data_IF_958972936801
#
_entry.id   IF_958972936801
#
_cell.length_a   1.000
_cell.length_b   1.000
_cell.length_c   1.000
_cell.angle_alpha   90.00
_cell.angle_beta   90.00
_cell.angle_gamma   90.00
#
_symmetry.space_group_name_H-M   'P 1'
#
loop_
_entity.id
_entity.type
_entity.pdbx_description
1 polymer ?
#
# COMPACT_ATOMS: atom_id res chain seq x y z
N UNK A 1 6.61 -25.14 -0.86
CA UNK A 1 6.40 -24.08 -0.41
C UNK A 1 5.74 -22.97 -0.32
N UNK A 2 5.22 -22.04 0.52
CA UNK A 2 5.19 -20.62 0.19
C UNK A 2 5.18 -19.78 1.14
N UNK A 3 6.74 -18.82 1.58
CA UNK A 3 6.59 -17.90 1.94
C UNK A 3 5.88 -16.87 1.99
N UNK A 4 5.46 -15.83 3.03
CA UNK A 4 4.49 -14.46 2.66
C UNK A 4 4.49 -14.09 4.31
N UNK A 5 4.88 -12.51 3.99
CA UNK A 5 4.63 -11.70 5.19
C UNK A 5 3.41 -10.98 5.72
N UNK A 6 3.03 -10.11 6.58
CA UNK A 6 2.26 -9.09 6.36
C UNK A 6 1.73 -8.85 4.84
N UNK A 7 0.30 -8.21 5.01
CA UNK A 7 -0.14 -7.24 3.95
C UNK A 7 -1.63 -7.91 3.28
N UNK A 8 -1.93 -7.82 2.12
CA UNK A 8 -3.07 -8.15 1.63
C UNK A 8 -3.77 -9.11 1.90
N UNK A 9 -5.01 -9.15 2.86
CA UNK A 9 -6.04 -10.02 3.31
C UNK A 9 -6.35 -11.22 2.05
N UNK A 10 -6.63 -11.16 0.76
CA UNK A 10 -7.17 -11.82 -0.09
C UNK A 10 -5.94 -12.46 -0.53
N UNK A 11 -4.55 -11.88 -0.69
CA UNK A 11 -2.87 -13.02 -0.91
C UNK A 11 -3.83 -13.84 0.05
N UNK A 12 -3.20 -13.78 1.61
CA UNK A 12 -3.49 -15.04 2.32
C UNK A 12 -4.93 -16.27 1.88
N UNK A 13 -5.67 -15.24 1.44
CA UNK A 13 -7.13 -16.34 1.20
C UNK A 13 -6.78 -17.53 0.03
N UNK A 14 -5.90 -16.91 -1.09
CA UNK A 14 -5.78 -17.49 -2.70
C UNK A 14 -4.65 -18.35 -2.29
N UNK A 15 -3.85 -18.11 -1.17
CA UNK A 15 -2.81 -19.28 -0.73
C UNK A 15 -3.07 -19.73 -0.24
N UNK A 16 -4.40 -19.91 1.20
CA UNK A 16 -5.14 -21.20 1.93
C UNK A 16 -5.84 -21.90 1.06
N UNK A 17 -6.10 -21.62 0.13
CA UNK A 17 -6.99 -22.09 -0.96
C UNK A 17 -5.87 -23.18 -1.62
N UNK A 18 -5.32 -22.40 -2.14
CA UNK A 18 -3.91 -23.23 -2.75
C UNK A 18 -3.17 -24.00 -2.28
N UNK A 19 -2.37 -24.07 -0.89
CA UNK A 19 -2.48 -25.01 0.29
C UNK A 19 -3.37 -25.98 0.44
N UNK A 20 -4.66 -25.92 0.19
CA UNK A 20 -5.74 -27.11 0.44
C UNK A 20 -5.46 -27.73 -0.81
N UNK A 21 -5.41 -27.63 -2.05
CA UNK A 21 -5.44 -28.17 -3.87
C UNK A 21 -4.28 -28.65 -3.50
N UNK A 22 -3.19 -28.15 -3.24
CA UNK A 22 -1.79 -28.79 -3.62
C UNK A 22 -0.92 -29.42 -2.75
N UNK A 23 -1.57 -29.04 -1.29
CA UNK A 23 -0.51 -29.42 0.17
C UNK A 23 0.67 -28.71 0.47
N UNK A 24 0.68 -27.78 -0.50
CA UNK A 24 1.85 -26.47 0.04
C UNK A 24 1.31 -26.06 1.20
N UNK A 25 2.71 -25.69 1.79
CA UNK A 25 3.28 -25.64 3.13
C UNK A 25 3.01 -23.93 3.05
N UNK A 26 2.51 -23.04 3.71
CA UNK A 26 2.32 -21.67 4.25
C UNK A 26 3.65 -21.83 5.70
N UNK A 27 4.23 -20.50 5.05
CA UNK A 27 5.52 -20.12 6.20
C UNK A 27 5.53 -18.77 6.44
N UNK A 28 5.77 -18.23 7.97
CA UNK A 28 6.08 -16.58 7.83
C UNK A 28 6.99 -16.34 6.79
N UNK A 29 7.24 -15.04 5.94
CA UNK A 29 8.70 -14.13 5.47
C UNK A 29 9.48 -14.15 5.74
N UNK A 30 9.84 -14.33 7.47
CA UNK A 30 11.04 -14.58 8.14
C UNK A 30 11.37 -16.25 8.05
N UNK A 31 10.98 -16.70 7.54
CA UNK A 31 11.46 -18.59 7.49
C UNK A 31 13.47 -18.73 7.64
N UNK A 32 13.47 -19.56 7.90
CA UNK A 32 14.64 -19.98 8.12
C UNK A 32 15.05 -20.03 6.25
N UNK A 33 16.01 -19.74 6.03
CA UNK A 33 16.20 -20.12 4.37
C UNK A 33 16.75 -21.16 4.33
N UNK A 34 17.37 -22.05 4.93
CA UNK A 34 17.11 -23.73 5.35
C UNK A 34 16.29 -24.41 5.03
N UNK A 35 14.48 -23.86 5.20
CA UNK A 35 13.43 -24.39 5.38
C UNK A 35 13.30 -24.25 3.78
N UNK A 36 13.56 -23.41 3.36
CA UNK A 36 13.37 -23.34 1.18
C UNK A 36 14.15 -24.46 0.86
N UNK A 37 13.24 -25.31 -0.60
CA UNK A 37 13.90 -25.95 -1.54
C UNK A 37 13.80 -25.24 -2.80
N UNK A 38 14.21 -25.94 -4.09
CA UNK A 38 14.15 -25.69 -5.55
C UNK A 38 12.39 -25.56 -5.44
N UNK A 39 12.06 -24.45 -6.08
CA UNK A 39 10.73 -24.83 -6.42
C UNK A 39 9.92 -23.95 -5.67
N UNK A 40 10.07 -23.45 -4.20
CA UNK A 40 9.86 -23.16 -3.80
C UNK A 40 9.08 -21.10 -3.87
N UNK A 41 8.64 -20.78 -2.98
CA UNK A 41 8.07 -19.29 -3.47
C UNK A 41 7.81 -18.02 -2.47
N UNK A 42 8.37 -17.32 -2.62
CA UNK A 42 8.50 -16.02 -1.76
C UNK A 42 7.46 -15.29 -2.00
N UNK A 43 6.31 -14.88 -1.46
CA UNK A 43 5.35 -14.06 -1.93
C UNK A 43 5.78 -12.64 -0.66
N UNK A 44 6.39 -11.53 -1.85
CA UNK A 44 6.40 -9.72 -0.88
C UNK A 44 5.64 -9.48 -1.20
N UNK A 45 5.12 -9.12 -0.44
CA UNK A 45 4.21 -7.27 -0.70
C UNK A 45 5.56 -6.56 -0.25
N UNK A 46 5.57 -5.28 -1.17
CA UNK A 46 6.49 -3.89 -0.90
C UNK A 46 6.23 -3.28 -1.92
N UNK A 47 5.36 -1.64 -1.91
CA UNK A 47 5.33 -1.48 -0.02
C UNK A 47 4.26 -1.91 0.28
N UNK A 48 4.00 -2.22 1.61
CA UNK A 48 3.13 -2.62 2.42
C UNK A 48 2.09 -2.89 2.44
N UNK A 49 0.77 -3.03 2.16
CA UNK A 49 -0.34 -2.71 2.75
C UNK A 49 -0.72 -2.65 4.40
N UNK A 50 -1.13 -1.96 5.34
CA UNK A 50 -1.37 -0.67 5.14
C UNK A 50 -0.67 0.28 5.12
N UNK A 51 0.64 0.20 5.70
CA UNK A 51 1.28 1.09 5.94
C UNK A 51 2.59 2.12 5.12
N UNK A 52 2.20 1.17 3.74
CA UNK A 52 3.21 1.86 2.96
C UNK A 52 4.44 1.71 3.12
N UNK A 53 5.20 1.41 3.89
CA UNK A 53 6.57 0.95 4.27
C UNK A 53 6.80 0.25 3.07
N UNK A 54 8.37 0.02 2.79
CA UNK A 54 8.80 -0.51 1.96
C UNK A 54 9.93 -1.93 2.15
N UNK A 55 9.80 -3.13 1.84
CA UNK A 55 11.13 -4.06 1.97
C UNK A 55 12.10 -4.22 0.99
N UNK A 56 13.12 -4.48 1.06
CA UNK A 56 14.47 -4.38 -0.08
C UNK A 56 14.09 -5.93 -0.86
N UNK A 57 13.83 -5.80 -2.09
CA UNK A 57 13.43 -6.98 -3.00
C UNK A 57 14.88 -7.49 -3.14
N UNK A 58 15.70 -7.21 -3.13
CA UNK A 58 17.05 -7.95 -3.47
C UNK A 58 17.66 -9.18 -2.59
N UNK A 59 17.28 -8.21 -0.90
CA UNK A 59 17.29 -9.33 0.24
C UNK A 59 17.06 -10.60 -0.05
N UNK A 60 15.81 -10.28 -0.38
CA UNK A 60 14.57 -11.29 -0.55
C UNK A 60 14.64 -12.45 -1.86
N UNK A 61 15.41 -11.52 -2.89
CA UNK A 61 15.55 -12.16 -3.93
C UNK A 61 17.18 -13.01 -4.07
N UNK A 62 18.02 -12.90 -3.48
CA UNK A 62 18.84 -13.54 -2.91
C UNK A 62 18.60 -14.63 -1.80
N UNK A 63 17.96 -14.46 -1.16
CA UNK A 63 17.35 -15.41 -0.01
C UNK A 63 16.42 -16.80 -0.85
N UNK A 64 15.78 -16.60 -1.78
CA UNK A 64 14.82 -17.33 -2.74
C UNK A 64 16.10 -17.97 -3.38
N UNK A 65 16.85 -17.43 -4.23
CA UNK A 65 17.38 -17.76 -5.12
C UNK A 65 19.05 -18.62 -4.75
N UNK A 66 19.13 -18.32 -3.65
CA UNK A 66 20.57 -19.36 -2.71
C UNK A 66 19.67 -20.87 -2.31
N UNK A 67 18.07 -20.89 -2.79
CA UNK A 67 17.81 -22.61 -2.32
C UNK A 67 17.21 -23.02 -3.99
N UNK A 68 17.10 -22.07 -4.89
CA UNK A 68 16.27 -22.62 -6.41
C UNK A 68 14.91 -22.22 -5.80
N UNK A 69 14.64 -21.25 -4.89
CA UNK A 69 13.34 -21.18 -4.92
C UNK A 69 13.16 -19.41 -5.78
N UNK A 70 12.08 -19.30 -5.63
CA UNK A 70 11.27 -17.98 -6.80
C UNK A 70 10.67 -16.64 -5.71
N UNK A 71 11.14 -15.87 -6.08
CA UNK A 71 10.81 -14.39 -5.34
C UNK A 71 9.31 -13.61 -6.68
N UNK A 72 8.33 -13.64 -6.21
CA UNK A 72 6.94 -13.25 -6.08
C UNK A 72 6.96 -11.75 -5.70
N UNK A 73 6.88 -10.41 -6.24
CA UNK A 73 6.71 -9.34 -5.46
C UNK A 73 5.38 -8.94 -5.67
N UNK A 74 4.43 -8.57 -4.88
CA UNK A 74 3.23 -7.69 -5.38
C UNK A 74 3.72 -6.43 -5.10
N UNK A 75 3.66 -5.73 -6.21
CA UNK A 75 4.46 -4.12 -6.67
C UNK A 75 3.19 -3.31 -6.23
N UNK A 76 1.81 -3.57 -5.85
CA UNK A 76 0.91 -2.46 -6.33
C UNK A 76 0.83 -1.84 -5.48
N UNK A 77 1.40 -1.32 -4.66
CA UNK A 77 1.22 -0.16 -3.84
C UNK A 77 2.98 0.87 -4.35
N UNK A 78 3.54 0.36 -5.23
CA UNK A 78 4.87 -0.01 -5.87
C UNK A 78 4.33 0.26 -7.29
N UNK A 79 3.39 0.93 -8.44
CA UNK A 79 3.49 0.74 -9.68
C UNK A 79 4.55 0.68 -10.52
N UNK A 80 3.97 0.54 -11.90
CA UNK A 80 5.22 0.93 -12.86
C UNK A 80 5.66 2.97 -12.48
N UNK A 81 6.49 2.62 -12.46
CA UNK A 81 6.72 4.53 -12.56
C UNK A 81 7.57 4.77 -11.50
N UNK A 82 7.19 3.87 -10.01
CA UNK A 82 7.79 4.12 -8.86
C UNK A 82 8.67 3.00 -8.71
N UNK A 83 8.77 1.95 -8.91
CA UNK A 83 8.95 0.84 -8.48
C UNK A 83 9.41 -0.30 -9.81
N UNK A 84 10.77 -0.86 -10.34
CA UNK A 84 10.65 -2.01 -10.82
C UNK A 84 11.16 -3.18 -9.95
N UNK A 85 10.68 -4.36 -9.93
CA UNK A 85 10.86 -5.37 -8.91
C UNK A 85 12.49 -5.80 -10.31
N UNK A 86 11.74 -6.23 -11.16
CA UNK A 86 12.72 -6.96 -12.15
C UNK A 86 14.21 -6.68 -12.16
N UNK A 87 14.11 -5.30 -11.71
CA UNK A 87 16.02 -4.89 -11.35
C UNK A 87 16.42 -5.28 -10.61
N UNK A 88 15.64 -5.52 -8.97
CA UNK A 88 16.17 -5.70 -8.00
C UNK A 88 16.18 -7.64 -7.71
N UNK A 89 15.90 -8.59 -8.64
CA UNK A 89 15.76 -9.82 -9.00
C UNK A 89 14.42 -10.66 -8.63
N UNK A 90 13.06 -10.14 -9.01
CA UNK A 90 12.03 -10.14 -9.15
C UNK A 90 11.90 -11.56 -10.00
N UNK A 91 11.50 -12.73 -9.88
CA UNK A 91 11.45 -13.64 -11.45
C UNK A 91 9.39 -13.19 -11.48
N UNK A 92 8.79 -12.87 -10.71
CA UNK A 92 7.48 -12.31 -11.25
C UNK A 92 6.90 -11.20 -10.44
N UNK A 93 6.05 -10.57 -10.98
CA UNK A 93 5.89 -9.30 -10.32
C UNK A 93 4.36 -9.24 -10.58
N UNK A 94 3.35 -8.99 -9.08
CA UNK A 94 2.13 -9.10 -9.10
C UNK A 94 1.71 -7.34 -9.33
N UNK A 95 0.82 -7.25 -9.69
CA UNK A 95 -0.50 -6.01 -9.66
C UNK A 95 -1.76 -6.11 -9.22
N UNK A 96 -2.31 -5.50 -8.52
CA UNK A 96 -3.56 -5.43 -8.56
C UNK A 96 -4.30 -4.09 -9.48
N UNK A 97 -4.54 -4.48 -10.70
CA UNK A 97 -4.90 -3.61 -12.04
C UNK A 97 -5.90 -2.76 -11.41
N UNK A 98 -6.80 -3.33 -10.46
CA UNK A 98 -7.79 -2.61 -9.98
C UNK A 98 -7.54 -0.96 -8.98
N UNK A 99 -6.11 -1.11 -9.07
CA UNK A 99 -5.61 0.22 -8.59
C UNK A 99 -5.15 1.35 -9.27
N UNK A 100 -3.75 1.48 -8.99
CA UNK A 100 -3.03 2.48 -9.75
C UNK A 100 -3.14 2.19 -11.46
N UNK A 101 -3.22 0.78 -11.76
CA UNK A 101 -3.29 0.95 -13.26
C UNK A 101 -4.75 1.03 -14.01
N UNK A 102 -5.70 0.91 -13.34
CA UNK A 102 -7.06 1.00 -13.35
C UNK A 102 -7.16 2.99 -12.95
N UNK A 103 -6.58 3.38 -11.73
CA UNK A 103 -6.74 4.63 -11.28
C UNK A 103 -7.84 5.35 -11.30
N UNK A 104 -9.23 5.04 -11.27
CA UNK A 104 -10.93 5.36 -11.57
C UNK A 104 -11.86 4.85 -10.74
N UNK A 105 -11.49 3.69 -9.78
CA UNK A 105 -12.52 3.21 -9.22
C UNK A 105 -13.74 2.40 -10.10
N UNK A 106 -13.34 2.07 -11.18
CA UNK A 106 -14.30 2.16 -12.19
C UNK A 106 -13.51 0.28 -13.28
N UNK A 107 -12.68 -0.27 -12.71
CA UNK A 107 -12.40 -1.73 -13.33
C UNK A 107 -12.07 -2.45 -12.60
N UNK A 108 -11.78 -4.01 -12.43
CA UNK A 108 -11.24 -4.86 -11.65
C UNK A 108 -10.48 -5.83 -12.83
N UNK A 109 -9.23 -5.92 -12.08
CA UNK A 109 -7.72 -6.85 -12.85
C UNK A 109 -6.90 -7.19 -12.11
N UNK A 110 -6.52 -8.32 -12.10
CA UNK A 110 -5.42 -8.59 -11.89
C UNK A 110 -4.26 -8.58 -13.16
N UNK A 111 -2.60 -8.21 -12.62
CA UNK A 111 -2.04 -8.15 -14.02
C UNK A 111 -0.36 -9.16 -12.79
N UNK A 112 0.31 -10.35 -13.88
CA UNK A 112 1.01 -11.05 -13.63
C UNK A 112 2.24 -10.84 -14.79
N UNK A 113 3.33 -10.21 -14.12
CA UNK A 113 4.50 -10.32 -15.06
C UNK A 113 5.76 -11.08 -15.24
N UNK A 114 6.38 -11.53 -16.13
CA UNK A 114 7.56 -12.12 -15.59
C UNK A 114 8.65 -12.04 -17.56
N UNK A 115 9.51 -12.19 -16.57
CA UNK A 115 10.57 -11.86 -17.89
C UNK A 115 10.87 -13.52 -18.19
N UNK A 116 10.66 -14.71 -18.01
CA UNK A 116 10.26 -15.92 -18.27
C UNK A 116 9.45 -16.41 -19.63
N UNK A 117 10.18 -16.46 -20.72
CA UNK A 117 8.93 -16.77 -21.75
C UNK A 117 7.92 -17.51 -21.83
N UNK A 118 8.71 -19.17 -21.25
CA UNK A 118 8.00 -20.62 -21.17
C UNK A 118 6.97 -20.28 -19.66
N UNK A 119 7.16 -19.36 -18.65
CA UNK A 119 6.23 -19.18 -17.39
C UNK A 119 4.93 -17.95 -18.12
N UNK A 120 5.65 -16.89 -18.62
CA UNK A 120 4.53 -16.22 -20.11
C UNK A 120 3.43 -17.00 -20.81
N UNK A 121 3.99 -17.87 -21.31
CA UNK A 121 3.15 -19.03 -21.92
C UNK A 121 1.59 -19.62 -21.14
N UNK A 122 3.04 -20.75 -19.94
CA UNK A 122 1.79 -21.14 -19.24
C UNK A 122 0.65 -20.46 -18.56
N UNK A 123 1.43 -19.19 -18.07
CA UNK A 123 0.34 -18.57 -16.96
C UNK A 123 -0.95 -18.37 -18.20
N UNK A 124 -0.13 -17.71 -19.65
CA UNK A 124 -1.46 -17.89 -20.48
C UNK A 124 -3.19 -18.95 -20.88
N UNK A 125 -2.23 -19.92 -20.91
CA UNK A 125 -2.97 -20.82 -20.72
C UNK A 125 -3.69 -21.31 -19.87
N UNK A 126 -3.14 -21.13 -18.61
CA UNK A 126 -3.41 -21.65 -17.50
C UNK A 126 -4.89 -20.27 -17.50
N UNK A 127 -4.54 -19.24 -17.67
CA UNK A 127 -5.56 -18.35 -17.26
C UNK A 127 -6.78 -18.41 -18.40
N UNK A 128 -6.88 -18.92 -18.98
CA UNK A 128 -7.69 -19.64 -20.40
C UNK A 128 -8.64 -20.60 -19.67
N UNK A 129 -7.58 -21.95 -19.17
CA UNK A 129 -8.60 -22.77 -18.13
C UNK A 129 -9.16 -22.52 -17.15
N UNK A 130 -8.70 -21.44 -16.39
CA UNK A 130 -9.15 -21.35 -15.12
C UNK A 130 -10.35 -20.04 -15.51
N UNK A 131 -10.67 -19.96 -16.87
CA UNK A 131 -11.59 -18.57 -16.88
C UNK A 131 -11.30 -17.02 -16.77
N UNK A 132 -10.19 -16.79 -15.84
CA UNK A 132 -9.75 -15.49 -15.72
C UNK A 132 -9.17 -14.38 -16.67
N UNK A 133 -9.81 -14.42 -17.73
CA UNK A 133 -10.43 -13.55 -19.15
C UNK A 133 -10.83 -12.18 -18.58
N UNK A 134 -9.95 -11.28 -18.75
CA UNK A 134 -10.75 -9.92 -18.94
C UNK A 134 -11.70 -9.64 -19.83
N UNK A 135 -13.35 -8.60 -19.81
CA UNK A 135 -13.96 -8.22 -20.51
C UNK A 135 -13.40 -7.03 -21.27
N UNK A 136 -14.11 -7.30 -22.11
CA UNK A 136 -13.95 -6.60 -23.47
C UNK A 136 -13.77 -4.88 -22.39
N UNK A 137 -14.92 -4.18 -21.38
CA UNK A 137 -14.48 -3.10 -21.26
C UNK A 137 -13.57 -2.95 -20.17
N UNK A 138 -13.34 -3.98 -18.94
CA UNK A 138 -12.31 -3.74 -18.34
C UNK A 138 -11.02 -4.25 -19.26
N UNK A 139 -10.85 -4.33 -20.44
CA UNK A 139 -9.62 -4.05 -21.66
C UNK A 139 -9.29 -2.41 -21.97
N UNK A 140 -11.04 -2.39 -22.36
CA UNK A 140 -10.37 -0.94 -23.24
C UNK A 140 -10.03 -0.19 -21.66
N UNK A 141 -10.80 0.09 -20.89
CA UNK A 141 -10.82 0.70 -19.18
C UNK A 141 -9.07 0.80 -18.74
N UNK A 142 -8.17 -0.61 -19.20
CA UNK A 142 -6.76 -0.69 -18.88
C UNK A 142 -6.47 -0.08 -19.99
N UNK A 143 -6.35 -0.31 -21.27
CA UNK A 143 -5.66 0.55 -22.05
C UNK A 143 -6.13 2.14 -22.12
N UNK A 144 -6.79 2.59 -21.96
CA UNK A 144 -7.04 4.01 -21.64
C UNK A 144 -6.51 4.86 -20.48
N UNK A 145 -6.47 3.91 -19.34
CA UNK A 145 -5.69 4.47 -17.87
C UNK A 145 -4.38 4.23 -18.10
N UNK A 146 -4.07 3.24 -18.32
CA UNK A 146 -2.66 3.04 -19.16
C UNK A 146 -1.86 4.29 -19.40
N UNK A 147 -2.56 5.38 -20.50
CA UNK A 147 -1.85 6.06 -21.05
C UNK A 147 -1.75 7.42 -19.92
N UNK A 148 -2.29 7.13 -18.67
CA UNK A 148 -2.09 8.31 -17.49
C UNK A 148 -1.65 7.77 -16.94
N UNK A 149 -0.81 6.56 -16.73
CA UNK A 149 -0.14 6.02 -15.24
C UNK A 149 1.10 6.39 -14.74
N UNK A 150 1.96 7.20 -15.25
CA UNK A 150 2.86 7.58 -14.95
C UNK A 150 2.43 8.84 -13.91
N UNK A 151 1.57 9.84 -15.30
CA UNK A 151 1.51 11.09 -14.44
C UNK A 151 0.83 11.15 -13.34
N UNK A 152 -0.48 10.62 -13.58
CA UNK A 152 -1.20 10.30 -12.23
C UNK A 152 -0.50 9.53 -10.94
N UNK A 153 0.27 8.53 -10.99
CA UNK A 153 1.14 7.95 -9.86
C UNK A 153 2.34 9.03 -9.43
N UNK A 154 2.67 10.05 -10.25
CA UNK A 154 3.80 10.55 -9.55
C UNK A 154 2.99 11.36 -9.24
N UNK A 155 2.13 12.36 -9.68
CA UNK A 155 1.41 13.32 -8.75
C UNK A 155 1.11 12.89 -7.30
N UNK A 156 0.09 11.60 -7.59
CA UNK A 156 0.16 10.93 -6.27
C UNK A 156 1.17 10.79 -4.98
N UNK A 157 2.24 10.00 -5.52
CA UNK A 157 3.49 9.99 -4.63
C UNK A 157 3.84 11.32 -3.91
N UNK A 158 3.60 12.17 -4.99
CA UNK A 158 4.40 14.01 -4.56
C UNK A 158 3.17 14.13 -3.17
N UNK A 159 2.10 13.89 -3.79
CA UNK A 159 1.03 14.77 -2.88
C UNK A 159 1.15 13.61 -1.33
N UNK A 160 1.47 12.47 -1.40
CA UNK A 160 1.38 12.08 -0.36
C UNK A 160 2.93 12.67 0.32
N UNK A 161 3.90 12.25 -0.41
CA UNK A 161 5.65 13.12 0.29
C UNK A 161 5.58 14.07 0.86
N UNK A 162 4.63 15.05 0.51
CA UNK A 162 4.02 16.21 1.18
C UNK A 162 3.48 16.67 2.10
N UNK A 163 2.61 15.42 2.30
CA UNK A 163 1.69 15.53 3.34
C UNK A 163 2.32 14.70 4.33
N UNK A 164 3.05 13.81 4.44
CA UNK A 164 4.38 12.89 5.36
C UNK A 164 4.55 14.12 5.57
N UNK A 165 5.75 14.57 4.96
CA UNK A 165 6.71 15.94 5.52
C UNK A 165 6.12 16.97 6.16
N UNK A 166 4.44 17.72 5.99
CA UNK A 166 4.17 18.36 6.39
C UNK A 166 3.74 17.75 8.10
N UNK A 167 2.74 16.18 8.32
CA UNK A 167 2.78 15.77 9.68
C UNK A 167 3.67 15.43 10.20
N UNK A 168 4.40 15.43 9.97
CA UNK A 168 5.88 15.12 10.57
C UNK A 168 6.67 16.56 10.98
N UNK A 169 6.40 17.05 10.45
CA UNK A 169 7.61 18.27 10.73
C UNK A 169 6.17 19.47 11.79
N UNK A 170 5.16 19.14 11.91
CA UNK A 170 4.18 19.44 12.68
C UNK A 170 4.29 18.69 13.92
N UNK A 171 4.71 17.01 14.42
CA UNK A 171 4.76 16.16 15.28
C UNK A 171 6.40 16.95 15.89
N UNK A 172 7.09 17.21 15.23
CA UNK A 172 8.14 17.65 15.79
C UNK A 172 8.58 19.24 16.19
N UNK A 173 7.49 19.95 15.94
CA UNK A 173 7.50 21.33 16.57
C UNK A 173 7.19 21.37 17.69
N UNK A 174 8.38 22.48 18.54
CA UNK A 174 7.38 22.11 20.35
C UNK A 174 6.25 22.95 20.19
N UNK A 175 5.25 22.45 20.88
CA UNK A 175 4.29 23.30 21.65
C UNK A 175 4.23 25.14 21.94
N UNK A 176 3.89 25.59 21.12
CA UNK A 176 4.01 27.12 21.44
C UNK A 176 2.34 27.29 21.61
N UNK A 177 2.61 28.33 22.42
CA UNK A 177 1.25 28.77 22.46
C UNK A 177 0.79 29.61 21.66
N UNK A 178 -0.08 29.87 20.83
CA UNK A 178 -0.62 30.50 19.22
C UNK A 178 -0.37 29.35 18.26
N UNK A 179 -0.11 28.44 18.11
CA UNK A 179 0.51 27.16 16.74
C UNK A 179 -1.19 26.33 16.74
N UNK A 180 -2.31 26.67 16.56
CA UNK A 180 -3.28 25.63 16.64
C UNK A 180 -2.92 24.35 16.00
N UNK A 181 -2.45 24.77 14.53
CA UNK A 181 -2.11 23.25 13.91
C UNK A 181 -1.24 22.35 14.92
N UNK A 182 -0.59 22.44 14.90
CA UNK A 182 0.71 21.76 16.12
C UNK A 182 0.03 20.94 17.13
N UNK A 183 -0.71 21.48 17.92
CA UNK A 183 -1.37 21.61 18.96
C UNK A 183 -2.84 20.35 18.61
N UNK A 184 -3.60 20.44 17.46
CA UNK A 184 -4.30 19.61 17.07
C UNK A 184 -3.78 18.75 16.57
N UNK A 185 -2.99 18.43 15.51
CA UNK A 185 -2.11 17.32 14.86
C UNK A 185 -1.34 16.83 16.13
N UNK A 186 -0.70 17.06 17.13
CA UNK A 186 0.35 16.24 18.35
C UNK A 186 -0.86 15.50 19.43
N UNK A 187 -1.80 16.48 19.20
CA UNK A 187 -3.54 15.63 20.05
C UNK A 187 -4.08 14.10 19.38
N UNK A 188 -4.15 14.55 17.94
CA UNK A 188 -4.74 13.46 17.37
C UNK A 188 -3.88 12.34 16.69
N UNK A 189 -2.87 12.79 16.08
CA UNK A 189 -1.74 11.77 15.72
C UNK A 189 -0.64 10.83 16.56
N UNK A 190 -0.13 9.86 16.69
CA UNK A 190 0.41 9.28 17.35
C UNK A 190 1.68 9.11 16.55
N UNK A 191 1.82 8.73 15.62
CA UNK A 191 2.68 8.14 14.44
C UNK A 191 2.23 8.39 12.72
N UNK A 192 3.37 8.35 11.96
CA UNK A 192 2.90 8.42 10.58
C UNK A 192 3.96 7.26 10.12
N UNK A 193 3.44 6.41 9.33
CA UNK A 193 4.33 5.35 8.77
C UNK A 193 4.22 5.38 7.21
N UNK A 194 5.49 5.51 6.51
CA UNK A 194 5.35 5.73 5.20
C UNK A 194 6.97 5.30 4.77
N UNK A 195 7.37 5.07 3.51
CA UNK A 195 8.41 4.14 3.33
C UNK A 195 9.48 5.37 3.02
N UNK A 196 8.85 7.25 2.97
CA UNK A 196 10.08 7.76 3.02
C UNK A 196 10.64 7.87 4.20
N UNK A 197 10.17 7.68 5.71
CA UNK A 197 10.24 8.04 6.78
C UNK A 197 11.35 6.73 7.39
N UNK A 198 11.86 5.79 7.02
CA UNK A 198 12.63 4.69 7.07
C UNK A 198 14.10 5.29 6.94
N UNK A 199 14.49 6.09 7.45
CA UNK A 199 16.01 6.48 7.40
C UNK A 199 17.09 5.72 7.33
N UNK A 200 17.09 4.82 7.97
CA UNK A 200 18.08 3.72 7.89
C UNK A 200 18.27 3.10 6.47
N UNK A 201 16.98 2.77 5.75
CA UNK A 201 16.96 1.98 4.87
C UNK A 201 16.99 3.01 3.52
N UNK A 202 17.54 4.32 3.57
CA UNK A 202 17.19 5.36 2.75
C UNK A 202 18.41 4.44 1.36
N UNK A 203 19.24 3.89 1.79
CA UNK A 203 20.53 3.83 0.87
C UNK A 203 19.98 2.53 -0.09
N UNK A 204 19.36 2.05 0.36
CA UNK A 204 18.74 0.90 -0.75
C UNK A 204 17.39 1.34 -1.57
N UNK A 205 16.45 1.64 -0.54
CA UNK A 205 15.68 2.12 -0.50
C UNK A 205 15.41 3.55 -1.84
N UNK A 206 16.13 4.15 -1.67
CA UNK A 206 16.78 5.36 -3.01
C UNK A 206 16.58 4.29 -4.33
N UNK A 207 17.28 3.51 -4.60
CA UNK A 207 17.63 2.60 -5.40
C UNK A 207 16.21 2.00 -6.10
N UNK A 208 15.37 1.48 -4.98
CA UNK A 208 14.36 0.40 -5.19
C UNK A 208 13.02 1.62 -5.52
N UNK A 209 13.40 2.73 -5.10
CA UNK A 209 12.03 3.78 -5.77
C UNK A 209 12.83 5.24 -5.72
N UNK A 210 13.25 5.20 -6.90
CA UNK A 210 13.86 6.25 -7.25
C UNK A 210 13.22 7.79 -7.83
N UNK A 211 11.95 7.49 -7.89
CA UNK A 211 11.01 8.43 -8.08
C UNK A 211 9.43 8.63 -7.08
N UNK A 212 9.88 8.00 -5.96
CA UNK A 212 8.97 8.47 -4.74
C UNK A 212 9.02 7.27 -4.05
N UNK A 213 8.48 7.33 -3.11
CA UNK A 213 8.28 6.30 -1.59
C UNK A 213 6.50 5.79 -1.75
N UNK A 214 5.21 5.88 -3.10
CA UNK A 214 4.00 6.04 -2.85
C UNK A 214 3.28 6.83 -2.18
N UNK A 215 2.15 6.19 -2.63
CA UNK A 215 0.99 7.39 -2.66
C UNK A 215 -0.11 6.71 -1.38
N UNK A 216 0.31 5.48 -1.07
CA UNK A 216 -0.53 5.54 0.72
C UNK A 216 0.81 5.44 1.68
N UNK A 217 -0.08 6.60 2.53
CA UNK A 217 0.73 6.02 4.07
C UNK A 217 -0.21 5.87 5.18
N UNK A 218 0.03 5.65 6.40
CA UNK A 218 -1.07 5.35 7.38
C UNK A 218 -0.52 6.02 8.82
N UNK A 219 -1.58 7.20 9.07
CA UNK A 219 -1.66 7.68 10.64
C UNK A 219 -1.74 5.89 11.94
N UNK A 220 -1.39 6.47 13.10
CA UNK A 220 -2.07 5.50 14.00
C UNK A 220 -1.89 6.86 14.67
N UNK A 221 -2.81 6.90 15.02
CA UNK A 221 -4.12 7.94 15.99
C UNK A 221 -3.99 7.33 17.73
N UNK A 222 -3.71 8.64 18.61
CA UNK A 222 -3.39 8.57 19.76
C UNK A 222 -4.83 7.40 20.64
N UNK A 223 -6.00 7.25 19.84
CA UNK A 223 -7.05 6.54 20.63
C UNK A 223 -7.62 5.86 19.22
N UNK A 224 -8.38 5.27 19.75
CA UNK A 224 -9.15 4.31 18.85
C UNK A 224 -10.56 5.24 18.41
N UNK A 225 -10.45 6.40 19.11
CA UNK A 225 -12.33 7.03 18.83
C UNK A 225 -11.78 8.11 17.83
N UNK A 226 -10.29 8.23 17.87
CA UNK A 226 -10.16 9.37 16.45
C UNK A 226 -9.56 8.45 15.37
N UNK A 227 -9.76 7.40 15.25
CA UNK A 227 -9.23 7.18 14.09
C UNK A 227 -11.01 6.71 13.68
N UNK A 228 -11.46 6.17 14.56
CA UNK A 228 -13.30 5.65 14.35
C UNK A 228 -14.05 7.01 13.50
N UNK A 229 -13.64 8.39 14.52
CA UNK A 229 -14.32 9.54 13.24
C UNK A 229 -13.77 10.39 12.75
N UNK A 230 -12.56 10.71 12.72
CA UNK A 230 -12.01 11.43 11.07
C UNK A 230 -12.68 11.31 9.76
N UNK A 231 -12.85 10.05 9.68
CA UNK A 231 -13.03 9.63 8.46
C UNK A 231 -14.82 9.88 7.70
N UNK A 232 -15.55 10.09 9.18
CA UNK A 232 -16.69 10.90 8.63
C UNK A 232 -16.58 12.75 8.61
N UNK A 233 -15.58 12.93 8.75
CA UNK A 233 -15.41 14.60 8.93
C UNK A 233 -14.79 15.44 7.44
N UNK A 234 -13.91 14.18 6.74
CA UNK A 234 -13.42 14.78 6.26
C UNK A 234 -14.56 14.94 4.79
N UNK A 235 -13.74 15.98 3.80
CA UNK A 235 -15.23 16.05 2.68
C UNK A 235 -14.28 15.72 1.32
N UNK A 236 -12.71 15.72 1.41
CA UNK A 236 -12.23 15.80 0.04
C UNK A 236 -11.96 14.06 -0.15
N UNK A 237 -11.39 13.68 1.03
CA UNK A 237 -10.79 12.14 1.19
C UNK A 237 -12.55 11.53 1.21
N UNK A 238 -12.58 10.86 0.78
CA UNK A 238 -13.64 9.75 0.33
C UNK A 238 -13.45 8.48 1.66
N UNK A 239 -14.30 8.07 2.66
CA UNK A 239 -13.96 6.60 3.27
C UNK A 239 -14.53 5.95 2.73
N UNK A 240 -13.46 5.52 2.67
CA UNK A 240 -13.27 3.80 1.68
C UNK A 240 -12.37 2.94 1.56
N UNK A 241 -12.80 1.22 1.61
CA UNK A 241 -11.88 0.88 1.40
C UNK A 241 -10.72 0.41 0.46
N UNK A 242 -10.76 0.58 -0.62
CA UNK A 242 -10.14 0.75 -2.00
C UNK A 242 -9.00 1.43 -2.15
N UNK A 243 -8.21 1.86 -2.87
CA UNK A 243 -6.66 3.18 -3.26
C UNK A 243 -6.36 2.80 -4.24
N UNK A 244 -5.67 3.84 -4.90
CA UNK A 244 -4.43 4.62 -6.12
C UNK A 244 -5.62 4.46 -7.14
N UNK A 245 -7.17 4.94 -6.62
CA UNK A 245 -7.63 6.18 -7.90
C UNK A 245 -7.08 7.65 -7.77
N UNK A 246 -7.53 8.51 -8.46
CA UNK A 246 -7.35 9.85 -8.68
C UNK A 246 -8.15 10.53 -7.78
N UNK A 247 -9.12 10.03 -7.06
CA UNK A 247 -9.47 10.55 -5.74
C UNK A 247 -8.52 10.17 -4.55
N UNK A 248 -8.83 11.20 -3.55
CA UNK A 248 -8.11 10.32 -1.96
C UNK A 248 -9.21 10.02 -1.07
N UNK A 249 -8.34 8.72 -0.68
CA UNK A 249 -8.96 8.14 0.01
C UNK A 249 -8.91 7.74 1.34
N UNK A 250 -9.46 7.61 2.54
CA UNK A 250 -9.48 7.45 4.03
C UNK A 250 -9.98 6.09 4.47
N UNK A 251 -9.37 5.37 4.90
CA UNK A 251 -10.26 4.37 5.82
C UNK A 251 -9.48 4.06 7.28
N UNK A 252 -10.82 3.68 8.06
CA UNK A 252 -10.37 3.39 9.37
C UNK A 252 -10.13 1.38 8.73
N UNK A 253 -9.02 0.82 9.33
CA UNK A 253 -8.31 -0.02 9.25
C UNK A 253 -9.12 -1.38 10.06
N UNK A 254 -9.93 -0.86 10.92
CA UNK A 254 -10.59 -1.71 12.10
C UNK A 254 -11.80 -2.22 11.26
N UNK A 255 -12.70 -1.44 10.09
CA UNK A 255 -13.55 -1.81 9.78
C UNK A 255 -13.40 -3.09 8.78
N UNK A 256 -12.32 -3.07 8.06
CA UNK A 256 -12.52 -3.90 7.42
C UNK A 256 -11.25 -5.39 7.67
N UNK A 257 -10.34 -5.25 8.22
CA UNK A 257 -9.43 -5.75 9.20
C UNK A 257 -9.68 -5.86 11.11
N UNK A 258 -9.56 -7.13 11.69
CA UNK A 258 -10.31 -6.87 12.74
C UNK A 258 -8.87 -7.27 13.65
N UNK A 259 -8.02 -8.03 13.08
CA UNK A 259 -6.64 -7.96 13.70
C UNK A 259 -5.66 -6.90 13.24
N UNK A 260 -6.06 -5.80 13.01
CA UNK A 260 -5.29 -4.42 12.46
C UNK A 260 -5.66 -3.80 13.99
N UNK A 261 -4.35 -3.03 14.37
CA UNK A 261 -4.84 -1.99 15.73
C UNK A 261 -5.68 -0.89 15.39
N UNK A 262 -6.36 -0.88 16.28
CA UNK A 262 -7.79 -0.27 16.56
C UNK A 262 -7.85 1.46 15.83
N UNK A 263 -6.62 1.53 15.91
CA UNK A 263 -6.27 3.28 16.16
C UNK A 263 -5.64 3.48 14.91
N UNK A 264 -5.86 2.90 13.45
CA UNK A 264 -4.56 2.67 12.35
C UNK A 264 -5.93 3.25 11.22
N UNK A 265 -5.38 4.73 10.83
CA UNK A 265 -5.95 5.14 9.59
C UNK A 265 -4.44 4.64 8.33
N UNK A 266 -5.52 4.18 6.98
CA UNK A 266 -4.82 4.51 6.07
C UNK A 266 -5.51 5.82 4.90
N UNK A 267 -4.46 6.04 4.31
CA UNK A 267 -4.93 7.30 3.31
C UNK A 267 -3.79 6.81 2.06
N UNK A 268 -4.87 6.83 1.27
CA UNK A 268 -4.24 6.70 -0.03
C UNK A 268 -4.65 7.93 -0.62
N UNK A 269 -3.50 8.62 -1.06
CA UNK A 269 -3.17 9.83 -1.46
C UNK A 269 -3.75 10.08 -3.23
N UNK A 270 -4.68 11.01 -3.53
CA UNK A 270 -5.14 11.50 -5.39
C UNK A 270 -4.35 12.41 -5.96
N UNK A 271 -4.84 12.82 -6.51
CA UNK A 271 -4.34 14.28 -7.57
C UNK A 271 -4.47 15.31 -7.35
N UNK A 272 -5.88 15.86 -6.47
CA UNK A 272 -6.33 16.88 -5.89
C UNK A 272 -5.14 18.17 -5.72
N UNK A 273 -4.85 18.66 -5.29
CA UNK A 273 -4.10 20.18 -4.52
C UNK A 273 -3.96 20.15 -3.07
N UNK A 274 -2.53 19.89 -3.43
CA UNK A 274 -1.48 19.49 -1.74
C UNK A 274 -2.79 20.19 -0.48
N UNK A 275 -2.63 21.78 -0.70
CA UNK A 275 -3.40 22.62 0.15
C UNK A 275 -4.34 22.03 0.35
N UNK A 276 -5.65 21.91 -0.66
CA UNK A 276 -6.85 21.25 -0.53
C UNK A 276 -6.64 19.84 0.32
N UNK A 277 -6.00 18.90 0.21
CA UNK A 277 -5.74 17.81 1.01
C UNK A 277 -5.55 17.73 2.15
N UNK A 278 -4.64 19.39 2.75
CA UNK A 278 -3.83 19.18 4.07
C UNK A 278 -5.02 20.21 4.83
N UNK A 279 -5.81 21.47 4.49
CA UNK A 279 -6.73 21.86 4.73
C UNK A 279 -8.07 20.62 4.94
N UNK A 280 -8.47 19.86 4.67
CA UNK A 280 -9.43 18.96 5.15
C UNK A 280 -9.19 18.05 6.13
N UNK A 281 -7.80 17.76 6.30
CA UNK A 281 -7.62 16.59 7.02
C UNK A 281 -6.94 17.63 8.50
N UNK A 282 -7.22 18.73 8.31
CA UNK A 282 -6.43 19.50 9.57
C UNK A 282 -7.86 19.78 9.93
N UNK A 283 -8.54 20.66 9.11
CA UNK A 283 -10.24 20.81 9.80
C UNK A 283 -10.67 19.27 10.13
N UNK A 284 -11.03 18.27 9.69
CA UNK A 284 -11.45 17.16 10.37
C UNK A 284 -10.86 16.46 11.41
N UNK A 285 -9.22 16.84 11.88
CA UNK A 285 -8.77 16.68 13.20
C UNK A 285 -9.17 17.90 14.22
N UNK A 286 -9.45 19.07 13.66
CA UNK A 286 -9.87 20.18 14.44
C UNK A 286 -11.09 19.76 15.23
N UNK A 287 -12.47 19.56 14.10
CA UNK A 287 -13.44 19.40 14.20
C UNK A 287 -14.18 17.74 15.57
N UNK A 288 -12.36 16.82 15.23
CA UNK A 288 -13.34 15.46 16.13
C UNK A 288 -12.37 16.12 17.21
N UNK A 289 -11.46 16.96 17.83
CA UNK A 289 -10.76 17.20 18.97
C UNK A 289 -11.88 17.71 19.64
N UNK A 290 -12.76 18.77 19.55
CA UNK A 290 -13.62 19.24 19.20
C UNK A 290 -14.92 19.27 20.42
N UNK A 291 -15.29 17.96 19.61
CA UNK A 291 -16.38 17.33 19.69
C UNK A 291 -16.27 16.21 20.81
N UNK A 292 -15.10 15.52 21.06
CA UNK A 292 -14.69 14.44 21.73
C UNK A 292 -14.10 15.51 23.37
N UNK A 293 -13.46 16.92 23.42
CA UNK A 293 -13.86 17.56 24.32
C UNK A 293 -14.87 18.10 24.89
N UNK A 294 -16.33 18.16 23.93
CA UNK A 294 -17.40 18.37 24.80
C UNK A 294 -17.69 17.00 25.10
N UNK A 295 -17.56 15.78 24.65
CA UNK A 295 -18.05 14.70 25.61
C UNK A 295 -17.51 14.22 26.74
N UNK A 296 -16.16 14.94 26.90
CA UNK A 296 -15.77 14.15 28.07
C UNK A 296 -16.20 15.46 29.55
N UNK A 297 -16.57 17.02 29.33
CA UNK A 297 -17.23 17.61 29.98
C UNK A 297 -18.94 17.22 30.27
N UNK A 298 -19.27 16.27 29.47
CA UNK A 298 -20.87 15.72 29.76
C UNK A 298 -21.01 14.36 30.69
#
# INVERSE_FOLDING_TARGET
MISIGEGYHGSHGVLALQSKLTGAKIVPLECDVQELGEGDLIHLETPVNPTGEAFQIRKYADKAHSKGAYLLVDSTFGPPGLQDPFEHGADLIMHSGTKYIGGHSDMLCGIIATQNGDWATALRDERIYLGSVLGSLEGWLGVRSLRTLELRVQRQSQNAGLLVDWLVSLMEQQEEEGNQDVQVVKRCVLSVHHASLQKPDMPWLKQQMPNGFGPVFALRMKDEEFARRIPSKVRLFHHATSLGGVESLIEWRAMSDKTVDRRLLRLSVGIEAFEDLKQDLLAAFTATCEEMMKATQM
#
